data_IF_194090724670
#
_entry.id   IF_194090724670
#
_cell.length_a   1.000
_cell.length_b   1.000
_cell.length_c   1.000
_cell.angle_alpha   90.00
_cell.angle_beta   90.00
_cell.angle_gamma   90.00
#
_symmetry.space_group_name_H-M   'P 1'
#
loop_
_entity.id
_entity.type
_entity.pdbx_description
1 polymer ?
#
# COMPACT_ATOMS: atom_id res chain seq x y z
N UNK A 1 -8.74 1.11 -28.76
CA UNK A 1 -9.16 3.15 -28.38
C UNK A 1 -8.18 2.92 -27.17
N UNK A 2 -6.84 3.44 -27.28
CA UNK A 2 -6.42 4.12 -25.93
C UNK A 2 -6.69 5.22 -25.80
N UNK A 3 -7.91 5.53 -24.62
CA UNK A 3 -7.73 7.37 -24.10
C UNK A 3 -6.69 8.06 -23.76
N UNK A 4 -6.62 9.43 -24.28
CA UNK A 4 -5.28 10.08 -24.14
C UNK A 4 -4.83 10.30 -22.58
N UNK A 5 -4.01 10.17 -22.25
CA UNK A 5 -3.34 10.34 -21.77
C UNK A 5 -3.27 11.72 -20.94
N UNK A 6 -3.78 12.84 -21.76
CA UNK A 6 -4.56 14.51 -20.80
C UNK A 6 -5.43 14.33 -20.12
N UNK A 7 -6.48 13.73 -20.12
CA UNK A 7 -7.80 13.48 -19.56
C UNK A 7 -7.41 12.50 -17.85
N UNK A 8 -6.30 12.40 -17.52
CA UNK A 8 -5.58 11.96 -16.47
C UNK A 8 -4.96 12.30 -15.46
N UNK A 9 -4.60 13.36 -16.01
CA UNK A 9 -3.94 14.59 -15.16
C UNK A 9 -4.48 15.95 -14.30
N UNK A 10 -5.96 15.40 -14.85
CA UNK A 10 -6.71 16.77 -14.20
C UNK A 10 -7.28 16.84 -12.90
N UNK A 11 -6.64 15.38 -12.25
CA UNK A 11 -7.26 15.43 -10.69
C UNK A 11 -5.74 15.54 -10.10
N UNK A 12 -4.56 15.37 -10.33
CA UNK A 12 -3.30 15.76 -9.71
C UNK A 12 -3.38 16.41 -8.45
N UNK A 13 -3.01 15.98 -7.46
CA UNK A 13 -2.39 17.19 -6.45
C UNK A 13 -1.79 18.44 -6.72
N UNK A 14 -0.63 18.31 -7.75
CA UNK A 14 0.37 19.43 -8.56
C UNK A 14 -0.69 20.31 -9.33
N UNK A 15 -1.55 19.96 -9.76
CA UNK A 15 -2.00 20.59 -11.09
C UNK A 15 -3.73 21.30 -9.81
N UNK A 16 -3.95 20.27 -8.90
CA UNK A 16 -4.66 21.29 -7.82
C UNK A 16 -4.21 22.74 -7.43
N UNK A 17 -3.00 22.51 -7.23
CA UNK A 17 -2.27 23.46 -6.21
C UNK A 17 -2.04 24.82 -6.86
N UNK A 18 -1.80 24.01 -7.99
CA UNK A 18 -1.68 25.18 -9.14
C UNK A 18 -2.81 26.00 -9.58
N UNK A 19 -4.33 25.45 -9.55
CA UNK A 19 -5.31 25.89 -9.44
C UNK A 19 -5.56 26.75 -8.12
N UNK A 20 -5.24 26.55 -7.10
CA UNK A 20 -5.45 27.06 -5.78
C UNK A 20 -4.74 28.21 -5.64
N UNK A 21 -3.48 27.81 -6.55
CA UNK A 21 -2.50 29.00 -6.59
C UNK A 21 -2.92 30.47 -6.95
N UNK A 22 -4.03 30.30 -8.14
CA UNK A 22 -4.45 31.61 -8.55
C UNK A 22 -5.36 32.06 -8.05
N UNK A 23 -6.18 31.85 -6.89
CA UNK A 23 -6.98 32.04 -5.94
C UNK A 23 -6.57 32.84 -5.08
N UNK A 24 -6.71 33.86 -4.58
CA UNK A 24 -5.94 34.12 -3.25
C UNK A 24 -6.20 33.78 -2.21
N UNK A 25 -7.97 33.54 -2.16
CA UNK A 25 -7.92 33.09 -0.97
C UNK A 25 -7.73 31.46 -0.61
N UNK A 26 -7.61 30.37 -1.49
CA UNK A 26 -6.78 29.42 -1.42
C UNK A 26 -5.77 29.26 -1.23
N UNK A 27 -4.98 30.43 -1.61
CA UNK A 27 -3.60 30.30 -1.27
C UNK A 27 -3.41 30.69 -0.37
N UNK A 28 -3.87 31.75 0.42
CA UNK A 28 -3.45 32.17 1.70
C UNK A 28 -4.31 30.67 2.55
N UNK A 29 -5.29 30.36 2.70
CA UNK A 29 -5.66 28.82 3.31
C UNK A 29 -4.56 27.95 2.91
N UNK A 30 -4.11 27.40 2.08
CA UNK A 30 -3.24 26.37 1.74
C UNK A 30 -1.53 26.81 2.71
N UNK A 31 -1.37 27.89 2.72
CA UNK A 31 -0.27 28.23 3.39
C UNK A 31 -0.37 28.35 5.28
N UNK A 32 -1.51 28.45 5.62
CA UNK A 32 -1.84 28.58 6.94
C UNK A 32 -1.92 27.65 7.20
N UNK A 33 -2.32 26.39 6.66
CA UNK A 33 -2.90 24.93 6.99
C UNK A 33 -1.55 24.65 6.89
N UNK A 34 -0.38 24.72 5.94
CA UNK A 34 1.07 23.82 6.20
C UNK A 34 1.62 24.25 7.28
N UNK A 35 1.70 25.31 7.69
CA UNK A 35 2.21 25.94 8.97
C UNK A 35 1.61 25.02 10.10
N UNK A 36 0.54 24.28 10.14
CA UNK A 36 -0.25 23.58 11.22
C UNK A 36 0.42 22.47 11.57
N UNK A 37 0.72 21.38 9.86
CA UNK A 37 0.94 20.73 9.92
C UNK A 37 2.63 20.14 10.58
N UNK A 38 3.67 21.10 10.35
CA UNK A 38 5.02 21.63 10.49
C UNK A 38 5.23 21.03 12.40
N UNK A 39 4.27 20.99 13.11
CA UNK A 39 4.65 20.50 14.36
C UNK A 39 4.65 18.87 14.23
N UNK A 40 5.96 18.80 15.02
CA UNK A 40 6.41 16.97 14.81
C UNK A 40 5.56 16.33 16.29
N UNK A 41 4.68 17.05 17.16
CA UNK A 41 4.52 16.73 18.56
C UNK A 41 3.24 15.48 18.91
N UNK A 42 1.99 15.66 17.66
CA UNK A 42 1.11 15.30 18.16
C UNK A 42 0.42 13.94 16.47
N UNK A 43 0.70 12.51 17.11
CA UNK A 43 -0.16 11.66 16.82
C UNK A 43 -1.38 12.53 16.26
N UNK A 44 -1.82 12.29 14.61
CA UNK A 44 -3.11 12.89 14.09
C UNK A 44 -3.44 11.16 13.93
N UNK A 45 -4.97 10.58 14.26
CA UNK A 45 -5.58 11.09 15.70
C UNK A 45 -6.37 9.23 15.58
N UNK A 46 -5.49 8.65 16.69
CA UNK A 46 -6.84 8.12 17.65
C UNK A 46 -7.15 9.59 18.60
N UNK A 47 -8.56 9.43 19.01
CA UNK A 47 -9.61 10.34 19.38
C UNK A 47 -9.07 11.62 19.66
N UNK A 48 -7.95 11.86 20.38
CA UNK A 48 -7.39 13.46 20.98
C UNK A 48 -6.71 14.40 20.01
N UNK A 49 -6.42 14.21 18.99
CA UNK A 49 -5.30 14.98 18.20
C UNK A 49 -6.07 15.94 17.18
N UNK A 50 -7.29 15.80 16.72
CA UNK A 50 -8.31 16.65 15.83
C UNK A 50 -8.56 18.09 16.97
N UNK A 51 -8.92 17.35 18.38
CA UNK A 51 -9.26 18.59 19.88
C UNK A 51 -7.74 19.05 19.79
N UNK A 52 -6.93 19.01 19.02
CA UNK A 52 -5.30 20.05 19.57
C UNK A 52 -4.87 20.99 18.37
N UNK A 53 -6.09 21.17 17.42
CA UNK A 53 -6.18 21.84 16.23
C UNK A 53 -6.31 23.35 16.95
N UNK A 54 -5.60 24.69 16.54
CA UNK A 54 -5.87 26.17 16.66
C UNK A 54 -7.36 26.33 15.93
N UNK A 55 -8.07 27.02 16.36
CA UNK A 55 -9.55 27.43 15.63
C UNK A 55 -9.04 27.91 14.15
N UNK A 56 -7.76 28.67 14.08
CA UNK A 56 -7.30 29.49 12.90
C UNK A 56 -7.22 27.86 11.53
N UNK A 57 -6.05 27.23 12.09
CA UNK A 57 -5.84 25.67 11.69
C UNK A 57 -7.22 25.02 10.98
N UNK A 58 -8.33 24.69 11.87
CA UNK A 58 -9.60 24.61 11.87
C UNK A 58 -10.48 25.15 10.11
N UNK A 59 -10.31 26.61 10.65
CA UNK A 59 -11.03 27.90 9.03
C UNK A 59 -10.17 27.66 8.17
N UNK A 60 -8.75 27.64 8.16
CA UNK A 60 -8.10 27.19 6.91
C UNK A 60 -8.78 26.16 6.34
N UNK A 61 -8.57 24.96 6.92
CA UNK A 61 -8.94 23.73 6.26
C UNK A 61 -10.50 23.67 6.13
N UNK A 62 -11.44 24.41 6.31
CA UNK A 62 -12.98 24.66 5.89
C UNK A 62 -12.75 25.47 4.49
N UNK A 63 -11.62 26.16 4.52
CA UNK A 63 -11.98 27.28 3.35
C UNK A 63 -11.34 25.91 2.45
N UNK A 64 -10.05 25.61 2.41
CA UNK A 64 -9.80 24.64 1.41
C UNK A 64 -11.04 23.58 1.27
N UNK A 65 -11.96 22.76 1.78
CA UNK A 65 -12.63 22.21 1.84
C UNK A 65 -13.61 21.98 0.27
N UNK A 66 -13.66 23.76 -0.05
CA UNK A 66 -14.52 24.17 -1.14
C UNK A 66 -13.70 24.25 -2.65
N UNK A 67 -12.36 23.82 -2.39
CA UNK A 67 -10.99 24.19 -3.71
C UNK A 67 -11.17 22.94 -4.21
N UNK A 68 -10.62 23.10 -5.36
CA UNK A 68 -9.68 21.99 -6.29
C UNK A 68 -8.64 20.72 -5.51
N UNK A 69 -8.17 21.45 -4.50
CA UNK A 69 -7.51 20.43 -3.78
C UNK A 69 -8.49 19.03 -3.20
N UNK A 70 -9.49 19.13 -2.86
CA UNK A 70 -10.07 18.52 -1.56
C UNK A 70 -10.41 16.66 -2.41
N UNK A 71 -10.31 16.99 -3.80
CA UNK A 71 -10.44 15.57 -4.71
C UNK A 71 -9.36 15.41 -5.25
N UNK A 72 -7.85 15.27 -5.04
CA UNK A 72 -6.54 15.67 -5.82
C UNK A 72 -6.05 14.27 -5.42
N UNK A 73 -5.29 12.96 -6.39
CA UNK A 73 -4.74 11.96 -5.98
C UNK A 73 -3.45 12.57 -6.37
N UNK A 74 -2.45 11.68 -5.84
CA UNK A 74 -1.12 10.90 -6.36
C UNK A 74 -1.40 9.65 -7.09
N UNK A 75 -0.43 9.61 -8.35
CA UNK A 75 0.13 8.57 -9.31
C UNK A 75 0.99 7.79 -8.45
N UNK A 76 1.32 6.96 -8.59
CA UNK A 76 2.88 5.68 -8.23
C UNK A 76 3.57 5.95 -9.58
N UNK A 77 4.87 5.73 -9.48
CA UNK A 77 5.80 6.44 -10.58
C UNK A 77 6.19 7.72 -11.42
N UNK A 78 5.20 8.64 -10.76
CA UNK A 78 5.05 9.93 -11.06
C UNK A 78 6.23 10.46 -10.68
N UNK A 79 6.83 11.48 -11.92
CA UNK A 79 7.68 12.29 -11.72
C UNK A 79 8.19 12.74 -10.18
N UNK A 80 7.18 13.81 -9.82
CA UNK A 80 7.38 14.70 -8.82
C UNK A 80 6.28 13.82 -8.08
N UNK A 81 6.34 12.89 -7.48
CA UNK A 81 5.89 11.78 -6.50
C UNK A 81 5.96 12.53 -5.16
N UNK A 82 7.02 12.67 -4.84
CA UNK A 82 7.46 13.45 -2.69
C UNK A 82 6.59 14.67 -2.95
N UNK A 83 6.38 15.39 -3.99
CA UNK A 83 5.89 16.96 -3.96
C UNK A 83 4.58 16.79 -3.69
N UNK A 84 3.84 15.63 -4.68
CA UNK A 84 2.86 15.18 -4.91
C UNK A 84 2.11 14.89 -3.28
N UNK A 85 2.71 13.93 -2.70
CA UNK A 85 2.29 13.33 -1.73
C UNK A 85 2.45 14.42 -0.21
N UNK A 86 3.47 15.26 -0.25
CA UNK A 86 3.63 16.35 0.55
C UNK A 86 2.20 17.31 0.16
N UNK A 87 1.65 17.55 -1.42
CA UNK A 87 0.36 18.44 -0.87
C UNK A 87 -0.56 17.84 -0.74
N UNK A 88 -0.79 16.72 -0.97
CA UNK A 88 -1.92 15.30 -0.38
C UNK A 88 -2.14 15.66 1.38
N UNK A 89 -1.32 15.33 1.95
CA UNK A 89 -0.92 15.26 3.49
C UNK A 89 -1.15 16.85 3.98
N UNK A 90 -0.32 17.84 3.41
CA UNK A 90 -1.29 19.14 3.50
C UNK A 90 -2.70 19.28 3.74
N UNK A 91 -3.36 18.63 3.11
CA UNK A 91 -4.35 18.59 2.89
C UNK A 91 -5.75 18.21 3.16
N UNK A 92 -5.10 17.04 3.73
CA UNK A 92 -5.79 15.75 4.23
C UNK A 92 -6.31 16.09 5.77
N UNK A 93 -5.92 17.14 6.86
CA UNK A 93 -6.97 17.75 7.44
C UNK A 93 -8.33 18.35 7.22
N UNK A 94 -8.06 18.97 5.94
CA UNK A 94 -9.80 19.57 5.39
C UNK A 94 -10.74 18.41 4.66
N UNK A 95 -9.87 17.12 4.81
CA UNK A 95 -10.61 16.02 3.77
C UNK A 95 -11.30 15.67 5.58
N UNK A 96 -10.56 15.22 6.66
CA UNK A 96 -11.38 14.33 7.67
C UNK A 96 -11.92 15.31 8.45
N UNK A 97 -12.44 16.67 8.04
CA UNK A 97 -13.42 17.33 8.51
C UNK A 97 -14.24 16.65 8.09
N UNK A 98 -15.02 16.36 9.85
CA UNK A 98 -16.72 16.37 10.17
C UNK A 98 -17.34 14.52 9.21
N UNK A 99 -16.31 13.33 9.15
CA UNK A 99 -16.70 12.37 9.27
C UNK A 99 -15.39 11.55 9.54
N UNK A 100 -15.44 10.75 10.37
CA UNK A 100 -14.43 9.53 10.73
C UNK A 100 -14.76 8.97 9.24
N UNK A 101 -14.04 9.18 8.18
CA UNK A 101 -13.58 8.59 7.46
C UNK A 101 -12.14 7.93 7.72
N UNK A 102 -11.39 6.68 7.38
CA UNK A 102 -10.70 6.09 7.52
C UNK A 102 -9.50 6.69 6.19
N UNK A 103 -8.70 7.42 7.05
CA UNK A 103 -7.23 7.35 6.20
C UNK A 103 -6.92 6.90 4.60
N UNK A 104 -8.14 7.56 3.89
CA UNK A 104 -7.79 7.59 2.37
C UNK A 104 -6.28 7.20 1.41
N UNK A 105 -6.17 5.93 1.06
CA UNK A 105 -5.06 5.90 -0.06
C UNK A 105 -4.60 7.45 -1.38
N UNK A 106 -3.81 8.18 -1.11
CA UNK A 106 -3.39 8.88 -1.99
C UNK A 106 -3.02 8.95 -3.21
N UNK A 107 -3.06 7.60 -3.38
CA UNK A 107 -2.83 6.75 -4.99
C UNK A 107 -4.06 6.66 -5.75
N UNK A 108 -4.37 7.04 -7.23
CA UNK A 108 -4.94 6.61 -7.84
C UNK A 108 -4.93 5.26 -8.52
N UNK A 109 -5.47 3.99 -8.50
CA UNK A 109 -4.81 3.25 -9.29
C UNK A 109 -5.57 3.12 -11.04
N UNK A 110 -4.29 3.62 -11.72
CA UNK A 110 -4.39 3.37 -12.62
C UNK A 110 -5.03 1.87 -13.71
N UNK A 111 -5.36 1.49 -13.12
CA UNK A 111 -5.71 -0.42 -13.81
C UNK A 111 -5.37 -0.21 -15.55
N UNK A 112 -4.03 -0.85 -15.09
CA UNK A 112 -3.53 -1.45 -16.41
C UNK A 112 -2.23 -2.10 -16.06
N UNK A 113 -2.41 -3.65 -15.34
CA UNK A 113 -1.12 -4.19 -15.11
C UNK A 113 -1.58 -5.07 -16.54
N UNK A 114 -0.45 -4.96 -17.58
CA UNK A 114 -0.87 -5.97 -18.42
C UNK A 114 -0.10 -6.87 -18.86
N UNK A 115 -1.04 -8.06 -19.23
CA UNK A 115 -0.20 -9.29 -18.54
C UNK A 115 0.84 -9.53 -18.95
N UNK A 116 1.04 -10.15 -18.01
CA UNK A 116 2.57 -11.01 -18.07
C UNK A 116 2.81 -11.59 -18.84
N UNK A 117 3.87 -11.28 -20.00
CA UNK A 117 4.51 -11.74 -21.09
C UNK A 117 5.67 -12.82 -20.48
N UNK A 118 5.85 -13.99 -20.09
CA UNK A 118 7.02 -14.11 -19.63
C UNK A 118 7.57 -14.68 -21.19
N UNK A 119 8.82 -14.50 -21.32
CA UNK A 119 9.35 -14.88 -22.63
C UNK A 119 9.65 -16.18 -22.45
N UNK A 120 9.09 -17.55 -22.13
CA UNK A 120 9.03 -18.18 -21.46
C UNK A 120 10.60 -19.66 -22.57
N UNK A 121 10.75 -19.10 -23.25
CA UNK A 121 12.37 -19.38 -24.57
C UNK A 121 13.53 -19.26 -23.45
N UNK A 122 13.52 -18.30 -22.71
CA UNK A 122 14.48 -18.30 -21.54
C UNK A 122 14.32 -18.85 -20.44
N UNK A 123 13.47 -19.87 -20.18
CA UNK A 123 13.39 -21.37 -19.16
C UNK A 123 14.26 -22.30 -19.33
N UNK A 124 14.99 -22.51 -20.68
CA UNK A 124 16.07 -23.24 -21.18
C UNK A 124 17.32 -22.67 -20.45
N UNK A 125 17.41 -21.52 -20.34
CA UNK A 125 18.79 -21.04 -19.31
C UNK A 125 18.34 -21.40 -18.00
N UNK A 126 17.46 -22.25 -17.28
CA UNK A 126 17.50 -22.23 -15.78
C UNK A 126 18.07 -23.26 -15.71
N UNK A 127 19.08 -23.46 -14.57
CA UNK A 127 19.34 -24.58 -14.02
C UNK A 127 18.34 -25.78 -13.92
N UNK A 128 17.94 -27.08 -14.42
CA UNK A 128 17.14 -27.46 -14.18
C UNK A 128 16.91 -27.82 -12.23
N UNK A 129 17.76 -28.54 -11.42
CA UNK A 129 18.03 -28.68 -10.12
C UNK A 129 17.86 -27.00 -9.15
N UNK A 130 17.77 -26.13 -10.14
CA UNK A 130 17.67 -24.85 -9.01
C UNK A 130 16.07 -24.47 -8.46
N UNK A 131 16.29 -24.41 -7.23
CA UNK A 131 15.30 -23.58 -6.60
C UNK A 131 14.00 -22.81 -6.66
N UNK A 132 12.91 -22.41 -6.51
CA UNK A 132 12.01 -21.69 -7.42
C UNK A 132 12.47 -20.15 -7.14
N UNK A 133 13.18 -19.81 -5.96
CA UNK A 133 13.27 -18.52 -6.00
C UNK A 133 14.67 -18.10 -6.91
N UNK A 134 15.73 -18.82 -7.15
CA UNK A 134 16.98 -19.13 -7.59
C UNK A 134 16.40 -18.72 -9.24
N UNK A 135 15.67 -19.52 -9.60
CA UNK A 135 14.91 -19.24 -10.99
C UNK A 135 14.41 -18.11 -11.45
N UNK A 136 13.65 -17.60 -10.47
CA UNK A 136 13.23 -15.86 -10.80
C UNK A 136 14.28 -15.34 -10.64
N UNK A 137 14.76 -15.11 -9.31
CA UNK A 137 16.80 -14.40 -9.57
C UNK A 137 17.13 -14.72 -10.98
N UNK A 138 17.54 -15.99 -11.55
CA UNK A 138 18.22 -16.08 -12.78
C UNK A 138 16.83 -14.70 -14.31
N UNK A 139 15.61 -14.72 -13.93
CA UNK A 139 15.06 -14.30 -14.76
C UNK A 139 15.15 -12.85 -14.66
N UNK A 140 15.44 -12.53 -13.83
CA UNK A 140 15.66 -10.95 -13.34
C UNK A 140 16.60 -10.45 -13.90
N UNK A 141 18.30 -11.50 -13.89
CA UNK A 141 19.15 -11.44 -14.26
C UNK A 141 19.47 -11.38 -15.70
N UNK A 142 18.81 -12.11 -16.59
CA UNK A 142 18.42 -12.06 -18.16
C UNK A 142 17.26 -10.82 -18.43
N UNK A 143 17.06 -9.86 -17.81
CA UNK A 143 16.96 -8.69 -17.81
C UNK A 143 17.40 -7.28 -17.53
N UNK A 144 18.02 -6.86 -18.51
CA UNK A 144 19.00 -5.63 -18.36
C UNK A 144 18.20 -4.79 -17.24
N UNK A 145 17.07 -4.49 -17.15
CA UNK A 145 16.76 -3.49 -16.34
C UNK A 145 16.47 -4.00 -14.84
N UNK A 146 15.67 -4.86 -14.91
CA UNK A 146 15.43 -6.03 -13.39
C UNK A 146 17.14 -5.96 -12.65
N UNK A 147 18.37 -6.39 -13.55
CA UNK A 147 19.38 -6.99 -13.23
C UNK A 147 20.19 -5.64 -13.42
N UNK A 148 19.91 -4.89 -14.09
CA UNK A 148 20.70 -3.45 -13.24
C UNK A 148 19.77 -2.43 -11.98
N UNK A 149 18.74 -2.61 -11.68
CA UNK A 149 18.36 -2.41 -10.59
C UNK A 149 18.69 -3.36 -9.32
N UNK A 150 18.58 -4.58 -9.47
CA UNK A 150 19.03 -5.36 -8.56
C UNK A 150 20.23 -5.13 -8.27
N UNK A 151 21.27 -5.28 -9.41
CA UNK A 151 23.16 -4.70 -9.06
C UNK A 151 23.08 -3.58 -8.22
N UNK A 152 22.49 -2.80 -8.12
CA UNK A 152 21.94 -1.80 -7.88
C UNK A 152 22.02 -1.50 -5.98
N UNK A 153 20.90 -1.73 -5.53
CA UNK A 153 20.63 -2.55 -4.59
C UNK A 153 21.24 -3.42 -3.78
N UNK A 154 21.81 -4.06 -4.27
CA UNK A 154 23.15 -5.38 -3.77
C UNK A 154 24.33 -4.60 -3.37
N UNK A 155 24.66 -4.12 -4.44
CA UNK A 155 26.09 -3.01 -3.75
C UNK A 155 25.66 -2.04 -2.83
N UNK A 156 24.20 -1.70 -2.78
CA UNK A 156 24.06 -0.21 -1.82
C UNK A 156 24.05 -1.28 -0.18
N UNK A 157 23.39 -2.39 -0.26
CA UNK A 157 22.65 -3.42 0.70
C UNK A 157 24.13 -4.04 1.24
N UNK A 158 25.16 -4.23 0.72
CA UNK A 158 26.54 -4.90 0.99
C UNK A 158 26.78 -4.93 2.45
N UNK A 159 27.21 -6.06 3.28
CA UNK A 159 27.81 -6.13 4.51
C UNK A 159 28.81 -5.22 4.81
N UNK A 160 29.64 -5.15 3.93
CA UNK A 160 31.38 -4.38 3.93
C UNK A 160 30.70 -2.99 4.00
N UNK A 161 29.87 -2.44 3.52
CA UNK A 161 29.98 -1.30 2.90
C UNK A 161 28.25 -0.73 3.15
N UNK A 162 27.46 -1.36 3.84
CA UNK A 162 26.24 -1.15 4.31
C UNK A 162 25.92 0.44 5.03
N UNK A 163 25.22 1.19 3.80
CA UNK A 163 24.83 2.83 4.37
C UNK A 163 23.34 2.18 4.39
N UNK A 164 22.31 2.18 5.18
CA UNK A 164 21.02 1.78 5.62
C UNK A 164 20.01 2.61 4.30
N UNK A 165 20.34 4.34 4.72
CA UNK A 165 19.75 4.95 4.11
C UNK A 165 19.54 4.95 3.05
N UNK A 166 20.83 4.22 1.88
CA UNK A 166 20.97 4.17 0.68
C UNK A 166 20.99 2.71 0.22
N UNK A 167 20.57 1.91 0.87
CA UNK A 167 19.80 0.45 0.72
C UNK A 167 18.84 0.80 0.35
N UNK A 168 17.85 1.33 1.27
CA UNK A 168 16.53 1.69 1.42
C UNK A 168 15.93 2.35 0.14
N UNK A 169 16.82 3.15 0.06
CA UNK A 169 16.44 4.07 -1.00
C UNK A 169 16.92 3.34 -2.44
N UNK A 170 17.42 2.49 -2.45
CA UNK A 170 17.94 1.79 -3.46
C UNK A 170 16.97 0.40 -4.10
N UNK A 171 16.21 -0.35 -2.75
CA UNK A 171 15.49 -0.95 -2.81
C UNK A 171 13.91 -0.41 -3.06
N UNK A 172 13.56 0.86 -2.92
CA UNK A 172 12.26 1.10 -3.29
C UNK A 172 12.43 1.53 -4.75
N UNK A 173 13.64 2.22 -4.98
CA UNK A 173 13.87 2.20 -6.86
C UNK A 173 13.41 1.18 -7.65
N UNK A 174 13.81 -0.55 -6.91
CA UNK A 174 14.02 -1.55 -7.28
C UNK A 174 12.35 -1.61 -7.22
N UNK A 175 11.25 -1.53 -5.87
CA UNK A 175 10.21 -2.51 -6.21
C UNK A 175 9.57 -1.18 -7.05
N UNK A 176 9.89 -0.18 -7.44
CA UNK A 176 9.32 0.74 -7.60
C UNK A 176 9.37 0.76 -9.62
N UNK A 177 10.64 0.66 -9.72
CA UNK A 177 10.98 1.02 -11.49
C UNK A 177 10.96 -0.83 -12.32
N UNK A 178 11.05 -1.80 -11.87
CA UNK A 178 11.23 -3.18 -11.77
C UNK A 178 9.50 -3.39 -12.22
N UNK A 179 9.61 -4.28 -13.24
CA UNK A 179 8.15 -4.74 -13.68
C UNK A 179 7.62 -4.86 -12.90
N UNK A 180 6.51 -4.91 -12.39
CA UNK A 180 5.41 -6.04 -11.43
C UNK A 180 5.74 -7.13 -11.35
N UNK A 181 5.87 -8.10 -12.18
CA UNK A 181 6.02 -9.80 -11.93
C UNK A 181 7.41 -10.19 -11.82
N UNK A 182 8.49 -8.96 -12.23
CA UNK A 182 9.96 -9.83 -11.95
C UNK A 182 10.05 -9.23 -10.48
N UNK A 183 9.77 -7.98 -9.66
CA UNK A 183 9.45 -7.78 -8.52
C UNK A 183 8.55 -9.07 -7.85
N UNK A 184 7.54 -9.41 -8.27
CA UNK A 184 6.76 -10.37 -7.28
C UNK A 184 7.57 -11.69 -7.18
N UNK A 185 8.09 -11.93 -8.23
CA UNK A 185 8.76 -13.41 -8.35
C UNK A 185 10.22 -13.66 -7.71
N UNK A 186 10.59 -12.48 -7.91
CA UNK A 186 11.94 -12.21 -6.91
C UNK A 186 11.80 -12.35 -5.10
N UNK A 187 10.56 -11.93 -4.85
CA UNK A 187 10.19 -11.81 -3.60
C UNK A 187 9.65 -12.54 -2.85
N UNK A 188 7.99 -12.88 -4.09
CA UNK A 188 7.18 -13.82 -3.58
C UNK A 188 7.34 -15.33 -4.39
N UNK A 189 8.57 -15.50 -3.96
CA UNK A 189 8.90 -16.88 -4.59
C UNK A 189 8.34 -18.10 -3.62
N UNK A 190 7.73 -19.42 -4.21
CA UNK A 190 7.33 -20.35 -3.18
C UNK A 190 8.36 -21.46 -2.82
N UNK A 191 8.46 -21.93 -2.20
CA UNK A 191 9.50 -22.83 -1.61
C UNK A 191 8.96 -24.15 -0.79
N UNK A 192 9.95 -25.32 -1.07
CA UNK A 192 8.82 -26.17 0.01
C UNK A 192 9.07 -26.25 0.98
N UNK A 193 8.11 -26.87 2.39
CA UNK A 193 9.07 -26.60 3.77
C UNK A 193 10.43 -26.80 3.86
N UNK A 194 10.21 -28.29 3.57
CA UNK A 194 11.37 -28.76 3.22
C UNK A 194 13.27 -28.78 2.52
N UNK A 195 12.52 -27.55 1.87
CA UNK A 195 14.01 -26.79 1.18
C UNK A 195 14.34 -25.37 1.90
N UNK A 196 14.97 -25.65 3.34
CA UNK A 196 15.47 -24.52 3.97
C UNK A 196 16.07 -23.87 3.46
N UNK A 197 17.33 -23.99 2.21
CA UNK A 197 18.04 -23.25 1.67
C UNK A 197 16.93 -22.06 0.67
N UNK A 198 16.07 -22.57 0.05
CA UNK A 198 15.55 -21.78 -0.76
C UNK A 198 14.56 -20.50 0.17
N UNK A 199 14.21 -20.64 1.26
CA UNK A 199 13.32 -20.29 2.35
C UNK A 199 14.27 -18.94 2.65
N UNK A 200 15.20 -19.23 3.19
CA UNK A 200 16.34 -18.53 3.54
C UNK A 200 17.18 -17.29 2.64
N UNK A 201 16.86 -17.94 1.11
CA UNK A 201 17.40 -16.80 -0.28
C UNK A 201 16.02 -16.25 0.02
N UNK A 202 14.46 -16.63 0.17
CA UNK A 202 13.49 -15.27 -0.20
C UNK A 202 13.85 -14.72 1.18
N UNK A 203 14.05 -15.09 2.18
CA UNK A 203 13.99 -14.09 3.75
C UNK A 203 16.01 -12.99 3.27
N UNK A 204 16.75 -13.36 2.64
CA UNK A 204 17.49 -12.44 2.14
C UNK A 204 17.42 -11.80 1.25
N UNK A 205 16.49 -11.88 0.37
CA UNK A 205 16.83 -11.03 -0.81
C UNK A 205 16.73 -9.67 -0.84
N UNK A 206 15.61 -9.10 0.00
CA UNK A 206 16.02 -7.80 0.54
C UNK A 206 17.20 -7.17 1.48
N UNK A 207 18.04 -8.18 2.03
CA UNK A 207 19.09 -8.01 2.90
C UNK A 207 18.94 -7.34 3.75
N UNK A 208 17.93 -8.28 4.66
CA UNK A 208 17.52 -7.65 6.20
C UNK A 208 18.98 -7.58 7.49
N UNK A 209 20.29 -7.95 6.76
CA UNK A 209 20.93 -7.57 8.03
C UNK A 209 21.58 -6.07 7.52
N UNK A 210 21.18 -5.17 6.40
CA UNK A 210 21.44 -3.86 5.92
C UNK A 210 20.06 -3.00 6.70
N UNK A 211 18.70 -3.64 5.48
CA UNK A 211 17.72 -3.02 5.52
C UNK A 211 17.30 -2.63 6.72
N UNK A 212 17.12 -3.96 7.61
CA UNK A 212 16.45 -3.79 8.83
C UNK A 212 17.02 -3.32 9.80
N UNK A 213 16.13 -2.83 11.01
CA UNK A 213 16.86 -2.19 12.61
C UNK A 213 17.98 -3.09 12.74
N UNK A 214 19.31 -2.79 12.96
CA UNK A 214 19.99 -4.01 14.37
C UNK A 214 19.35 -3.78 15.84
N UNK A 215 18.46 -3.03 16.37
CA UNK A 215 17.95 -3.64 17.20
C UNK A 215 16.32 -3.06 17.24
N UNK A 216 15.57 -4.02 17.14
CA UNK A 216 14.15 -4.29 17.14
C UNK A 216 13.50 -3.21 18.20
N UNK A 217 13.24 -2.20 17.70
CA UNK A 217 12.26 -1.07 18.27
C UNK A 217 11.10 -1.63 18.50
N UNK A 218 9.26 -0.81 19.15
CA UNK A 218 8.36 -0.17 19.68
C UNK A 218 7.95 -0.16 18.21
N UNK A 219 6.66 -1.16 17.91
CA UNK A 219 6.68 -1.22 16.51
C UNK A 219 5.48 0.23 16.60
N UNK A 220 4.95 0.84 17.78
CA UNK A 220 4.23 2.23 17.68
C UNK A 220 5.63 3.35 16.96
N UNK A 221 6.81 3.03 17.62
CA UNK A 221 7.79 4.24 17.23
C UNK A 221 8.17 4.26 16.13
N UNK A 222 8.19 2.99 15.36
CA UNK A 222 8.02 2.70 14.10
C UNK A 222 7.25 3.67 13.14
N UNK A 223 6.22 3.49 13.62
CA UNK A 223 4.51 3.62 12.63
C UNK A 223 4.43 5.32 13.05
N UNK A 224 4.86 5.97 14.35
CA UNK A 224 4.96 7.05 14.35
C UNK A 224 6.79 7.76 13.05
N UNK A 225 7.82 7.00 13.14
CA UNK A 225 8.55 7.60 12.25
C UNK A 225 8.31 7.37 10.63
N UNK A 226 7.32 6.52 10.81
CA UNK A 226 6.86 6.18 9.09
C UNK A 226 5.72 7.50 8.71
N UNK A 227 4.96 8.22 9.94
CA UNK A 227 3.66 9.04 9.47
C UNK A 227 4.62 10.36 9.09
N UNK A 228 6.16 10.19 9.87
CA UNK A 228 6.81 11.44 9.46
C UNK A 228 6.92 11.72 7.94
N UNK A 229 7.57 10.74 7.80
CA UNK A 229 7.86 10.68 6.18
C UNK A 229 6.50 10.71 4.86
N UNK A 230 6.65 11.28 3.95
CA UNK A 230 5.09 11.35 3.37
C UNK A 230 4.75 10.25 2.92
N UNK A 231 6.42 9.72 1.83
CA UNK A 231 6.08 8.39 0.88
C UNK A 231 5.70 7.17 2.01
N UNK A 232 6.53 6.78 3.04
CA UNK A 232 5.99 5.85 3.92
C UNK A 232 4.64 5.98 4.70
N UNK A 233 4.03 6.90 5.21
CA UNK A 233 2.50 7.12 5.42
C UNK A 233 1.97 6.68 4.43
N UNK A 234 2.24 7.39 2.95
CA UNK A 234 0.90 6.91 1.79
C UNK A 234 1.14 5.49 1.67
N UNK A 235 2.34 5.19 1.78
CA UNK A 235 2.79 3.19 1.50
C UNK A 235 1.91 2.65 2.93
N UNK A 236 2.15 2.90 3.82
CA UNK A 236 1.34 2.58 5.12
C UNK A 236 -0.15 2.26 4.69
N UNK A 237 -0.96 3.70 4.12
CA UNK A 237 -2.43 3.96 4.12
C UNK A 237 -2.63 3.08 3.64
N UNK A 238 -2.13 2.87 2.21
CA UNK A 238 -2.80 2.40 1.08
C UNK A 238 -2.09 0.24 1.52
N UNK A 239 -1.37 -0.03 2.08
CA UNK A 239 -1.09 -1.39 2.80
C UNK A 239 -2.71 -1.70 3.89
N UNK A 240 -3.17 -0.31 4.56
CA UNK A 240 -3.95 -0.55 5.86
C UNK A 240 -5.68 -0.63 4.66
N UNK A 241 -5.79 0.27 3.88
CA UNK A 241 -6.51 0.07 2.48
C UNK A 241 -6.97 -1.23 2.21
N UNK A 242 -6.16 -1.76 1.29
CA UNK A 242 -5.97 -2.83 0.25
C UNK A 242 -6.26 -4.33 0.95
N UNK A 243 -5.13 -4.26 1.84
CA UNK A 243 -4.94 -5.23 2.44
C UNK A 243 -5.39 -5.28 4.08
N UNK A 244 -6.57 -4.30 4.49
CA UNK A 244 -7.37 -4.98 5.20
C UNK A 244 -8.60 -6.07 5.14
N UNK A 245 -8.56 -7.07 6.32
CA UNK A 245 -9.49 -8.43 6.51
C UNK A 245 -10.60 -7.64 6.66
N UNK A 246 -11.57 -8.41 5.75
CA UNK A 246 -12.99 -8.06 5.78
C UNK A 246 -14.13 -9.43 6.01
N UNK A 247 -14.67 -9.24 6.80
CA UNK A 247 -16.17 -10.45 7.25
C UNK A 247 -14.94 -11.74 7.61
N UNK A 248 -15.46 -12.90 8.35
CA UNK A 248 -15.58 -13.30 8.71
C UNK A 248 -14.50 -14.23 8.34
N UNK A 249 -14.73 -14.97 6.63
CA UNK A 249 -13.71 -15.85 6.08
C UNK A 249 -11.91 -14.23 6.14
N UNK A 250 -12.27 -13.42 6.37
CA UNK A 250 -10.86 -12.83 5.92
C UNK A 250 -10.50 -12.06 5.00
N UNK A 251 -11.03 -12.03 3.83
CA UNK A 251 -10.69 -11.96 2.56
C UNK A 251 -10.51 -10.32 2.37
N UNK A 252 -9.66 -9.96 1.12
CA UNK A 252 -9.16 -8.58 1.13
C UNK A 252 -10.56 -7.51 1.05
N UNK A 253 -10.45 -6.50 1.58
CA UNK A 253 -11.41 -5.70 1.41
C UNK A 253 -11.32 -5.00 -0.64
N UNK A 254 -10.13 -5.39 -0.92
CA UNK A 254 -9.88 -4.93 -2.34
C UNK A 254 -9.92 -6.35 -3.35
N UNK A 255 -9.08 -6.24 -4.43
CA UNK A 255 -8.40 -7.04 -5.16
C UNK A 255 -6.88 -7.73 -4.68
N UNK A 256 -6.67 -8.85 -4.46
CA UNK A 256 -5.71 -9.47 -3.90
C UNK A 256 -4.45 -8.75 -4.66
N UNK A 257 -4.44 -8.52 -5.45
CA UNK A 257 -3.39 -7.75 -6.68
C UNK A 257 -2.83 -6.30 -6.22
N UNK A 258 -3.95 -5.80 -5.56
CA UNK A 258 -3.35 -4.37 -5.10
C UNK A 258 -3.02 -4.73 -3.47
N UNK A 259 -3.61 -5.78 -2.65
CA UNK A 259 -2.78 -6.00 -1.76
C UNK A 259 -1.06 -6.31 -2.05
N UNK A 260 -0.77 -7.59 -2.50
CA UNK A 260 0.34 -7.36 -3.42
C UNK A 260 0.91 -6.25 -3.05
N UNK A 261 0.62 -5.39 -4.35
CA UNK A 261 1.23 -4.24 -4.74
C UNK A 261 1.78 -3.18 -3.60
N UNK A 262 0.79 -3.35 -2.84
CA UNK A 262 0.89 -2.42 -1.42
C UNK A 262 1.79 -2.67 -0.24
N UNK A 263 1.76 -4.32 -0.33
CA UNK A 263 2.52 -4.59 0.33
C UNK A 263 4.00 -4.98 0.02
N UNK A 264 4.77 -5.01 -0.72
CA UNK A 264 5.35 -4.72 -1.93
C UNK A 264 5.86 -2.85 -1.60
N UNK A 265 4.92 -2.28 -1.75
CA UNK A 265 5.27 -0.85 -1.59
C UNK A 265 5.92 -0.30 -0.41
N UNK A 266 6.11 -1.36 0.43
CA UNK A 266 6.06 -0.64 2.15
C UNK A 266 7.72 -0.85 2.08
N UNK A 267 8.42 -1.69 1.49
CA UNK A 267 9.66 -2.60 1.36
C UNK A 267 11.09 -1.26 0.46
N UNK A 268 11.67 -0.74 1.83
CA UNK A 268 12.63 -0.05 1.55
C UNK A 268 12.26 1.23 2.26
N UNK A 269 11.19 1.04 2.96
CA UNK A 269 10.30 2.32 3.89
C UNK A 269 10.76 1.78 5.56
N UNK A 270 10.52 2.93 6.24
CA UNK A 270 10.76 2.45 7.53
C UNK A 270 10.20 1.56 8.27
N UNK A 271 9.06 0.99 7.78
CA UNK A 271 7.91 -0.28 8.04
C UNK A 271 8.37 -1.33 6.92
N UNK A 272 9.42 -1.62 6.60
CA UNK A 272 9.54 -2.74 5.71
C UNK A 272 9.59 -4.39 6.41
N UNK A 273 8.49 -4.44 6.02
CA UNK A 273 8.09 -6.37 6.18
C UNK A 273 9.07 -7.00 5.58
N UNK A 274 9.03 -8.26 6.47
CA UNK A 274 10.14 -9.51 5.81
C UNK A 274 9.21 -10.73 6.24
N UNK A 275 10.04 -11.84 6.13
CA UNK A 275 9.91 -13.22 5.93
C UNK A 275 10.63 -13.57 7.21
N UNK A 276 9.27 -13.89 8.20
CA UNK A 276 10.55 -14.72 9.59
C UNK A 276 10.73 -16.13 9.51
N UNK A 277 10.38 -16.76 8.64
CA UNK A 277 10.81 -17.96 9.01
C UNK A 277 11.68 -18.84 7.72
N UNK A 278 12.11 -19.41 7.44
CA UNK A 278 12.82 -20.24 6.72
C UNK A 278 12.28 -21.15 6.18
N UNK A 279 10.70 -21.60 6.71
CA UNK A 279 10.12 -23.10 6.62
C UNK A 279 8.24 -22.42 5.74
N UNK A 280 7.66 -21.69 6.03
CA UNK A 280 6.58 -20.94 5.74
C UNK A 280 7.09 -19.34 5.38
N UNK A 281 5.62 -19.31 4.65
CA UNK A 281 5.53 -18.04 4.66
C UNK A 281 4.85 -16.77 5.47
N UNK A 282 5.30 -16.95 6.67
CA UNK A 282 4.92 -15.54 7.57
C UNK A 282 5.95 -14.88 7.38
N UNK A 283 5.31 -13.96 7.16
CA UNK A 283 6.09 -11.99 7.35
C UNK A 283 5.44 -11.57 8.43
N UNK A 284 6.18 -10.56 8.99
CA UNK A 284 6.41 -9.32 10.03
C UNK A 284 7.34 -8.16 9.72
N UNK A 285 6.55 -7.25 10.55
CA UNK A 285 7.67 -6.29 10.62
C UNK A 285 8.97 -6.44 11.59
N UNK A 286 9.91 -5.84 11.83
CA UNK A 286 10.76 -5.70 12.60
C UNK A 286 10.42 -4.76 13.22
N UNK A 287 9.81 -4.93 14.56
CA UNK A 287 9.48 -4.59 15.72
C UNK A 287 8.96 -5.24 16.96
N UNK A 288 8.78 -5.01 18.37
CA UNK A 288 8.04 -5.55 19.12
C UNK A 288 7.07 -4.75 19.61
N UNK A 289 6.02 -5.31 20.95
CA UNK A 289 5.16 -4.50 21.56
C UNK A 289 5.70 -3.98 22.97
N UNK A 290 7.16 -4.81 23.15
CA UNK A 290 7.64 -4.00 24.39
C UNK A 290 7.64 -2.57 24.93
N UNK A 291 7.32 -2.09 25.86
CA UNK A 291 7.42 -0.74 26.46
C UNK A 291 6.42 0.24 25.50
N UNK A 292 4.95 -0.67 25.61
CA UNK A 292 4.17 -0.14 25.28
C UNK A 292 3.26 0.75 25.67
N UNK A 293 3.18 0.03 27.14
CA UNK A 293 2.35 0.71 28.08
C UNK A 293 0.90 0.90 28.04
N UNK A 294 0.03 1.69 27.81
CA UNK A 294 -1.33 2.05 27.72
C UNK A 294 -1.78 1.77 26.57
N UNK A 295 -0.95 1.50 25.37
CA UNK A 295 -1.17 1.88 23.81
C UNK A 295 -0.60 -0.01 23.34
N UNK A 296 -0.66 -0.98 24.83
CA UNK A 296 -0.25 -2.32 23.91
C UNK A 296 -1.33 -3.37 23.10
N UNK A 297 -2.38 -2.81 23.34
CA UNK A 297 -3.34 -3.37 22.36
C UNK A 297 -3.22 -2.70 20.60
N UNK A 298 -3.12 -1.28 21.08
CA UNK A 298 -3.05 -0.83 19.74
C UNK A 298 -1.31 -1.49 18.81
N UNK A 299 -0.26 -1.51 19.20
CA UNK A 299 0.40 -2.20 19.27
C UNK A 299 -0.16 -3.63 18.50
N UNK A 300 -0.19 -4.20 19.36
CA UNK A 300 -0.32 -5.86 18.82
C UNK A 300 -1.68 -6.03 17.73
N UNK A 301 -2.37 -5.30 17.97
CA UNK A 301 -3.48 -4.71 16.15
C UNK A 301 -2.36 -4.54 15.17
N UNK A 302 -1.35 -3.63 15.33
CA UNK A 302 -0.49 -3.16 14.31
C UNK A 302 0.55 -4.26 13.91
N UNK A 303 0.83 -5.33 14.73
CA UNK A 303 1.79 -6.47 14.65
C UNK A 303 1.30 -7.63 13.60
N UNK A 304 -0.29 -7.50 14.47
CA UNK A 304 -1.07 -8.56 14.01
C UNK A 304 -1.30 -8.18 12.60
N UNK A 305 -2.07 -7.20 12.00
CA UNK A 305 -2.03 -6.34 10.35
C UNK A 305 -1.17 -6.90 9.82
N UNK A 306 0.32 -7.51 9.58
CA UNK A 306 1.45 -7.66 9.21
C UNK A 306 1.21 -9.56 9.46
N UNK A 307 0.98 -10.24 10.84
CA UNK A 307 1.62 -11.67 10.80
C UNK A 307 0.46 -12.48 11.12
N UNK A 308 -0.69 -11.75 11.48
CA UNK A 308 -2.28 -12.81 11.39
C UNK A 308 -3.35 -12.17 10.44
N UNK A 309 -2.66 -11.54 8.89
CA UNK A 309 -3.49 -10.88 8.43
C UNK A 309 -4.02 -11.98 7.19
N UNK A 310 -4.99 -12.62 7.32
CA UNK A 310 -5.79 -13.70 6.27
C UNK A 310 -5.77 -12.93 5.26
N UNK A 311 -5.93 -11.87 4.69
CA UNK A 311 -6.00 -11.41 3.40
C UNK A 311 -4.53 -11.44 2.52
N UNK A 312 -3.56 -10.79 3.35
CA UNK A 312 -1.91 -10.96 3.15
C UNK A 312 -1.93 -12.25 3.02
N UNK A 313 -1.91 -13.29 3.56
CA UNK A 313 -1.38 -14.64 3.50
C UNK A 313 -2.08 -15.18 2.36
N UNK A 314 -3.51 -15.19 1.91
CA UNK A 314 -4.40 -15.71 1.25
C UNK A 314 -3.47 -14.96 -0.05
N UNK A 315 -3.21 -13.49 -0.32
CA UNK A 315 -2.98 -12.96 -1.66
C UNK A 315 -1.10 -13.93 -1.48
N UNK A 316 -0.70 -13.77 -0.85
CA UNK A 316 0.88 -14.39 -0.84
C UNK A 316 0.53 -16.03 -1.36
N UNK A 317 -0.01 -16.87 -0.76
CA UNK A 317 -0.47 -17.97 -0.84
C UNK A 317 -0.72 -18.38 -2.45
N UNK A 318 -2.05 -17.25 -2.75
CA UNK A 318 -2.34 -17.25 -4.36
C UNK A 318 -0.78 -17.13 -5.04
N UNK A 319 -0.45 -16.35 -4.99
CA UNK A 319 0.41 -15.75 -6.02
C UNK A 319 1.83 -16.79 -5.69
N UNK A 320 2.02 -17.28 -4.83
CA UNK A 320 3.19 -18.50 -4.84
C UNK A 320 2.67 -19.81 -5.69
N UNK A 321 1.36 -19.71 -5.47
CA UNK A 321 0.89 -21.29 -6.18
C UNK A 321 0.88 -21.06 -7.89
N UNK A 322 0.51 -19.69 -8.67
CA UNK A 322 0.69 -19.21 -9.17
C UNK A 322 2.19 -19.22 -10.13
N UNK A 323 3.43 -18.67 -9.00
CA UNK A 323 4.40 -19.31 -9.17
C UNK A 323 5.34 -20.11 -9.74
N UNK A 324 4.36 -21.44 -9.17
CA UNK A 324 4.92 -22.89 -9.26
C UNK A 324 4.30 -23.29 -10.41
N UNK A 325 3.08 -22.94 -10.89
CA UNK A 325 2.59 -23.15 -12.09
C UNK A 325 3.33 -22.78 -13.08
N UNK A 326 3.79 -21.83 -13.21
CA UNK A 326 4.97 -20.80 -14.24
C UNK A 326 5.58 -21.71 -14.79
N UNK A 327 6.71 -22.83 -13.66
CA UNK A 327 7.46 -23.68 -13.96
C UNK A 327 7.57 -25.00 -13.62
N UNK A 328 5.83 -25.46 -13.60
CA UNK A 328 5.63 -26.97 -13.91
C UNK A 328 5.10 -27.52 -15.12
N UNK A 329 4.93 -26.29 -16.44
CA UNK A 329 4.82 -26.90 -17.53
C UNK A 329 5.36 -27.22 -18.34
N UNK A 330 6.07 -28.33 -18.67
CA UNK A 330 6.66 -28.36 -19.94
C UNK A 330 6.02 -28.81 -20.69
N UNK A 331 5.58 -27.51 -21.66
CA UNK A 331 5.10 -27.45 -22.96
C UNK A 331 5.39 -26.59 -23.71
N UNK A 332 5.62 -26.63 -24.93
CA UNK A 332 6.33 -25.49 -26.22
C UNK A 332 4.99 -25.15 -26.56
N UNK A 333 4.54 -23.59 -26.48
CA UNK A 333 3.37 -23.22 -27.21
C UNK A 333 2.09 -23.17 -26.04
N UNK A 334 2.54 -21.67 -25.24
CA UNK A 334 1.09 -21.18 -25.12
C UNK A 334 1.80 -19.65 -24.55
N UNK A 335 1.01 -18.85 -25.48
CA UNK A 335 1.23 -17.66 -24.72
C UNK A 335 -0.13 -17.15 -23.49
N UNK A 336 0.15 -17.41 -22.55
CA UNK A 336 -0.22 -16.99 -21.34
C UNK A 336 -0.95 -15.64 -21.27
N UNK A 337 -2.24 -15.68 -21.60
CA UNK A 337 -3.52 -14.36 -21.79
C UNK A 337 -3.99 -14.39 -20.54
N UNK A 338 -4.25 -14.63 -19.33
CA UNK A 338 -5.47 -14.37 -18.50
C UNK A 338 -5.91 -13.38 -18.34
N UNK A 339 -6.73 -12.62 -18.40
CA UNK A 339 -7.64 -11.61 -18.27
C UNK A 339 -8.10 -11.99 -17.12
N UNK A 340 -8.26 -10.64 -15.57
CA UNK A 340 -9.20 -11.06 -14.68
C UNK A 340 -10.14 -10.93 -14.97
N UNK A 341 -10.85 -11.76 -14.33
CA UNK A 341 -12.25 -11.86 -14.96
C UNK A 341 -12.70 -10.36 -13.93
N UNK A 342 -13.03 -9.48 -14.84
CA UNK A 342 -14.40 -8.61 -14.51
C UNK A 342 -15.37 -9.30 -14.11
N UNK A 343 -15.72 -9.06 -13.03
CA UNK A 343 -16.79 -8.97 -12.23
C UNK A 343 -17.37 -7.37 -12.16
N UNK A 344 -18.01 -7.37 -13.48
CA UNK A 344 -18.91 -6.29 -13.63
C UNK A 344 -19.83 -6.13 -12.72
N UNK A 345 -19.75 -5.54 -11.05
CA UNK A 345 -20.63 -4.83 -10.21
C UNK A 345 -20.31 -3.23 -10.73
N UNK A 346 -21.43 -2.51 -11.06
CA UNK A 346 -21.76 -1.41 -11.36
C UNK A 346 -21.26 -0.46 -9.98
N UNK A 347 -20.35 0.45 -9.84
CA UNK A 347 -20.72 1.66 -8.77
C UNK A 347 -21.70 1.94 -8.28
N UNK A 348 -21.94 1.52 -7.32
CA UNK A 348 -22.97 2.42 -5.95
C UNK A 348 -22.80 2.77 -5.45
N UNK A 349 -22.57 4.55 -5.68
CA UNK A 349 -22.49 5.48 -4.15
C UNK A 349 -23.52 5.27 -3.32
N UNK A 350 -22.88 5.24 -2.18
CA UNK A 350 -23.80 5.84 -1.09
C UNK A 350 -24.06 6.97 -1.15
N UNK A 351 -25.85 7.62 -1.64
CA UNK A 351 -26.62 8.40 -1.05
C UNK A 351 -27.10 8.40 0.16
N UNK A 352 -26.84 9.80 1.16
CA UNK A 352 -27.17 9.97 2.52
C UNK A 352 -28.74 9.97 2.09
N UNK A 353 -28.86 8.54 3.05
CA UNK A 353 -30.19 8.72 3.48
C UNK A 353 -30.75 9.65 4.66
N UNK A 354 -32.10 10.64 4.21
CA UNK A 354 -32.24 11.15 5.18
C UNK A 354 -32.94 10.43 6.11
N UNK A 355 -33.12 10.60 7.60
CA UNK A 355 -34.07 9.49 8.41
C UNK A 355 -35.20 10.05 7.95
N UNK A 356 -36.41 8.96 7.80
CA UNK A 356 -37.82 9.14 7.46
C UNK A 356 -38.16 8.84 8.97
N UNK A 357 -39.05 9.96 9.76
CA UNK A 357 -39.58 9.77 11.00
C UNK A 357 -41.10 8.87 10.93
N UNK A 358 -41.13 7.84 11.17
CA UNK A 358 -42.33 6.81 11.55
C UNK A 358 -43.18 7.44 12.54
N UNK A 359 -44.17 8.25 12.03
CA UNK A 359 -45.25 8.55 12.83
C UNK A 359 -46.16 7.26 13.11
N UNK A 360 -46.26 6.69 13.97
CA UNK A 360 -46.98 5.61 14.34
C UNK A 360 -48.54 6.46 14.80
N UNK A 361 -49.22 6.39 13.91
CA UNK A 361 -50.64 6.36 14.40
C UNK A 361 -51.60 5.21 14.53
N UNK A 362 -52.31 4.38 15.49
CA UNK A 362 -52.37 3.99 16.01
C UNK A 362 -53.39 4.36 15.68
N UNK A 363 -54.69 3.80 14.90
CA UNK A 363 -56.13 3.66 14.72
C UNK A 363 -56.82 2.82 15.37
N UNK A 364 -57.65 2.60 16.39
CA UNK A 364 -58.48 1.87 16.75
C UNK A 364 -60.07 1.62 16.28
N UNK A 365 -59.99 0.02 15.18
CA UNK A 365 -61.22 -0.04 15.04
C UNK A 365 -62.12 -0.75 16.27
N UNK A 366 -63.63 0.04 16.65
CA UNK A 366 -64.44 -0.18 17.01
C UNK A 366 -65.68 -0.42 16.50
N UNK A 367 -66.52 -1.22 15.89
CA UNK A 367 -68.15 -1.77 15.85
C UNK A 367 -68.52 -0.39 14.86
N UNK A 368 -68.83 -1.38 13.39
CA UNK A 368 -70.53 -1.36 13.31
C UNK A 368 -70.84 -2.33 12.47
N UNK A 369 -71.44 -3.25 13.20
CA UNK A 369 -71.89 -4.30 12.24
C UNK A 369 -73.33 -3.55 11.41
N UNK A 370 -73.40 -4.44 10.51
CA UNK A 370 -75.07 -4.11 9.66
C UNK A 370 -74.65 -4.94 8.44
N UNK A 371 -75.28 -6.47 8.47
CA UNK A 371 -76.06 -7.64 6.86
C UNK A 371 -75.11 -8.49 7.18
#
# INVERSE_FOLDING_TARGET
NSVPTESRLTNSCIQAKKKCQADPACKAAYHHLGSCTSSPSTPWPSEEGMSSMSADCLEAARQLRNSSLIGCACHRRMKNQATCLQIYWTVHPARSLGDYELDVSPYEDTVTSKPWKVNLSKLNMLKPDADLCLKFATLCTLNDKCDQLRKAFGKACSETHCQRRACLAQLRAFFEKAAEPQAQGLLLCPCAPTDASCGERRRNTIAPSCALPPVTPNCLDLRRLCHTDPLCRSRLVDFQTHCHPVGIQGTCATEQSRCLRAYLGLIGTAMTPNFISRVNASVALSCTCRGSGNMQEECEQLEKSFSQNSCLKEAIAAKMRFHSQLFSQDSPDTTFSVMPQQNKNPAVWPQPRLPFLSFCTFTLLLLQTLW
#
